data_IF_787930794187
#
_entry.id   IF_787930794187
#
_cell.length_a   1.000
_cell.length_b   1.000
_cell.length_c   1.000
_cell.angle_alpha   90.00
_cell.angle_beta   90.00
_cell.angle_gamma   90.00
#
_symmetry.space_group_name_H-M   'P 1'
#
loop_
_entity.id
_entity.type
_entity.pdbx_description
1 polymer ?
#
# COMPACT_ATOMS: atom_id res chain seq x y z
N UNK A 1 -33.64 0.36 52.08
CA UNK A 1 -31.92 0.93 53.16
C UNK A 1 -31.20 -0.23 52.58
N UNK A 2 -31.44 -1.02 51.25
CA UNK A 2 -30.76 -2.13 50.84
C UNK A 2 -30.76 -1.27 49.18
N UNK A 3 -31.89 -0.98 49.09
CA UNK A 3 -31.78 0.12 47.58
C UNK A 3 -31.23 0.94 47.18
N UNK A 4 -31.06 1.82 48.53
CA UNK A 4 -30.17 3.36 48.59
C UNK A 4 -28.77 3.26 48.40
N UNK A 5 -28.53 1.54 48.96
CA UNK A 5 -27.01 1.41 48.75
C UNK A 5 -26.63 0.75 47.48
N UNK A 6 -27.36 0.10 46.84
CA UNK A 6 -27.43 -0.72 45.32
C UNK A 6 -27.28 0.34 44.73
N UNK A 7 -27.65 1.38 44.46
CA UNK A 7 -27.83 2.75 43.33
C UNK A 7 -26.40 3.55 44.04
N UNK A 8 -26.23 3.51 44.62
CA UNK A 8 -24.82 4.23 45.44
C UNK A 8 -23.64 3.71 44.55
N UNK A 9 -23.78 2.17 44.83
CA UNK A 9 -22.37 1.69 44.44
C UNK A 9 -22.58 1.73 42.96
N UNK A 10 -23.78 1.17 42.08
CA UNK A 10 -23.51 1.16 40.85
C UNK A 10 -23.41 2.69 40.55
N UNK A 11 -24.03 4.07 41.09
CA UNK A 11 -23.37 5.54 40.93
C UNK A 11 -22.04 5.48 40.71
N UNK A 12 -20.96 4.56 41.95
CA UNK A 12 -19.69 5.37 42.02
C UNK A 12 -18.83 4.13 41.19
N UNK A 13 -19.03 3.03 40.74
CA UNK A 13 -18.89 2.74 39.25
C UNK A 13 -18.85 2.99 37.88
N UNK A 14 -20.06 3.56 37.98
CA UNK A 14 -20.53 4.42 36.04
C UNK A 14 -19.36 5.28 36.77
N UNK A 15 -19.01 6.28 37.36
CA UNK A 15 -18.19 7.61 37.93
C UNK A 15 -17.08 6.92 37.57
N UNK A 16 -16.48 5.87 38.39
CA UNK A 16 -14.88 5.25 37.99
C UNK A 16 -14.56 4.99 36.22
N UNK A 17 -15.34 4.36 35.57
CA UNK A 17 -15.16 3.74 34.47
C UNK A 17 -14.79 4.92 33.69
N UNK A 18 -16.16 5.87 33.77
CA UNK A 18 -15.98 7.40 33.05
C UNK A 18 -14.41 8.10 33.14
N UNK A 19 -13.87 8.05 34.49
CA UNK A 19 -12.74 8.84 34.80
C UNK A 19 -11.66 7.92 34.06
N UNK A 20 -11.63 6.16 34.18
CA UNK A 20 -11.17 5.57 33.58
C UNK A 20 -10.85 6.14 32.17
N UNK A 21 -12.32 5.86 31.40
CA UNK A 21 -12.06 6.48 29.66
C UNK A 21 -11.55 7.71 29.05
N UNK A 22 -11.67 8.47 30.72
CA UNK A 22 -11.28 10.42 30.15
C UNK A 22 -9.63 10.00 30.21
N UNK A 23 -8.86 9.32 31.44
CA UNK A 23 -7.82 9.20 31.51
C UNK A 23 -7.01 8.17 30.18
N UNK A 24 -7.57 7.49 29.95
CA UNK A 24 -6.94 6.57 28.35
C UNK A 24 -7.07 7.62 27.34
N UNK A 25 -8.26 8.21 27.26
CA UNK A 25 -8.30 9.18 26.16
C UNK A 25 -7.59 9.96 26.34
N UNK A 26 -7.10 11.17 27.38
CA UNK A 26 -5.89 12.24 27.56
C UNK A 26 -5.02 11.80 27.07
N UNK A 27 -4.04 10.18 27.68
CA UNK A 27 -3.04 9.67 26.86
C UNK A 27 -2.92 9.43 25.94
N UNK A 28 -3.79 8.40 25.14
CA UNK A 28 -4.11 8.42 24.02
C UNK A 28 -3.91 9.35 22.72
N UNK A 29 -4.52 10.45 23.16
CA UNK A 29 -4.93 11.68 21.78
C UNK A 29 -2.82 12.62 22.54
N UNK A 30 -2.65 12.51 23.33
CA UNK A 30 -1.02 12.88 23.30
C UNK A 30 -0.30 11.70 22.56
N UNK A 31 -0.45 10.65 22.54
CA UNK A 31 -0.22 9.71 21.65
C UNK A 31 0.05 10.00 20.02
N UNK A 32 -1.31 9.61 19.99
CA UNK A 32 -1.61 9.38 18.29
C UNK A 32 -2.33 11.01 17.51
N UNK A 33 -2.60 11.84 18.23
CA UNK A 33 -3.15 13.59 18.14
C UNK A 33 -4.58 13.05 18.46
N UNK A 34 -5.10 14.03 18.93
CA UNK A 34 -6.54 14.43 19.02
C UNK A 34 -7.59 13.56 17.65
N UNK A 35 -7.03 14.09 16.61
CA UNK A 35 -7.36 14.26 15.32
C UNK A 35 -7.73 12.99 14.43
N UNK A 36 -6.49 12.05 14.94
CA UNK A 36 -6.29 10.89 14.80
C UNK A 36 -7.13 9.85 15.43
N UNK A 37 -7.05 10.00 17.04
CA UNK A 37 -7.64 9.41 17.55
C UNK A 37 -9.30 9.23 17.57
N UNK A 38 -9.68 10.86 17.11
CA UNK A 38 -11.13 10.71 17.00
C UNK A 38 -11.84 9.61 16.31
N UNK A 39 -11.05 9.64 15.49
CA UNK A 39 -11.70 8.49 14.06
C UNK A 39 -12.30 7.35 14.70
N UNK A 40 -11.43 6.93 15.58
CA UNK A 40 -11.61 5.16 16.31
C UNK A 40 -12.58 5.49 17.62
N UNK A 41 -12.49 6.64 17.99
CA UNK A 41 -13.73 6.99 19.48
C UNK A 41 -14.66 6.98 18.58
N UNK A 42 -15.05 7.56 17.51
CA UNK A 42 -16.54 7.51 16.86
C UNK A 42 -17.25 6.30 16.10
N UNK A 43 -16.03 5.43 15.84
CA UNK A 43 -16.44 4.03 15.90
C UNK A 43 -16.93 3.31 17.03
N UNK A 44 -16.21 3.72 17.72
CA UNK A 44 -16.23 2.80 19.16
C UNK A 44 -17.48 3.87 20.20
N UNK A 45 -17.92 4.13 19.88
CA UNK A 45 -19.59 4.71 20.41
C UNK A 45 -18.66 5.95 21.51
N UNK A 46 -17.09 6.36 21.34
CA UNK A 46 -16.57 7.55 22.85
C UNK A 46 -15.75 6.07 23.64
N UNK A 47 -15.95 4.98 23.12
CA UNK A 47 -14.85 4.06 24.07
C UNK A 47 -13.63 3.96 23.86
N UNK A 48 -12.67 4.82 25.03
CA UNK A 48 -11.57 4.33 24.66
C UNK A 48 -10.25 3.53 24.81
N UNK A 49 -11.24 2.71 25.64
CA UNK A 49 -10.56 1.15 25.02
C UNK A 49 -10.78 0.56 24.31
N UNK A 50 -11.67 0.37 23.76
CA UNK A 50 -12.42 -0.27 22.37
C UNK A 50 -11.50 0.50 21.05
N UNK A 51 -11.23 1.64 21.55
CA UNK A 51 -10.82 2.93 19.79
C UNK A 51 -9.04 2.22 20.35
N UNK A 52 -8.70 2.16 21.63
CA UNK A 52 -7.24 2.06 21.10
C UNK A 52 -7.02 0.64 21.12
N UNK A 53 -8.08 -0.54 21.03
CA UNK A 53 -7.94 -2.01 20.56
C UNK A 53 -8.05 -2.11 18.78
N UNK A 54 -9.21 -1.18 18.62
CA UNK A 54 -9.02 -1.00 17.39
C UNK A 54 -8.15 -0.54 16.44
N UNK A 55 -7.30 0.65 17.06
CA UNK A 55 -6.33 1.53 16.59
C UNK A 55 -5.11 0.23 16.87
N UNK A 56 -4.79 -0.39 16.93
CA UNK A 56 -3.55 -2.14 17.47
C UNK A 56 -4.00 -3.12 16.49
N UNK A 57 -5.78 -2.92 16.05
CA UNK A 57 -6.24 -3.94 15.22
C UNK A 57 -5.79 -3.52 13.83
N UNK A 58 -6.17 -2.34 13.61
CA UNK A 58 -5.20 -1.68 12.46
C UNK A 58 -3.87 -1.60 11.97
N UNK A 59 -3.19 -1.57 12.88
CA UNK A 59 -1.76 -1.94 12.66
C UNK A 59 -1.04 -2.82 12.75
N UNK A 60 -2.18 -3.97 13.16
CA UNK A 60 -1.61 -5.67 12.98
C UNK A 60 -1.73 -5.36 11.44
N UNK A 61 -3.33 -5.05 10.93
CA UNK A 61 -3.45 -5.71 9.11
C UNK A 61 -2.57 -4.66 8.58
N UNK A 62 -1.98 -3.36 9.07
CA UNK A 62 -1.22 -2.98 8.23
C UNK A 62 0.22 -3.69 8.08
N UNK A 63 0.65 -4.59 9.16
CA UNK A 63 1.50 -5.02 9.10
C UNK A 63 1.74 -6.39 8.00
N UNK A 64 0.73 -7.30 8.29
CA UNK A 64 -0.17 -8.02 7.13
C UNK A 64 0.36 -7.92 5.70
N UNK A 65 -0.68 -6.79 5.53
CA UNK A 65 -0.45 -6.35 4.08
C UNK A 65 0.95 -5.81 3.60
N UNK A 66 1.50 -5.14 4.61
CA UNK A 66 2.86 -4.57 4.04
C UNK A 66 3.65 -5.86 3.66
N UNK A 67 3.60 -7.21 4.13
CA UNK A 67 4.30 -8.04 3.69
C UNK A 67 3.89 -8.90 2.54
N UNK A 68 2.66 -8.68 1.83
CA UNK A 68 2.19 -9.37 0.79
C UNK A 68 2.37 -7.85 0.03
N UNK A 69 2.22 -6.76 0.15
CA UNK A 69 2.98 -5.67 -0.75
C UNK A 69 4.06 -5.87 -0.95
N UNK A 70 5.49 -5.90 -0.01
CA UNK A 70 6.68 -6.77 -0.18
C UNK A 70 7.18 -7.82 -1.22
N UNK A 71 6.22 -8.74 -1.29
CA UNK A 71 6.82 -9.90 -2.08
C UNK A 71 6.19 -9.28 -3.76
N UNK A 72 5.28 -8.55 -3.76
CA UNK A 72 4.70 -8.58 -4.76
C UNK A 72 5.62 -7.24 -5.45
N UNK A 73 5.75 -6.39 -4.58
CA UNK A 73 7.04 -5.08 -5.36
C UNK A 73 8.58 -5.78 -5.70
N UNK A 74 9.04 -6.39 -5.18
CA UNK A 74 10.41 -7.33 -5.58
C UNK A 74 9.74 -8.44 -6.55
N UNK A 75 8.61 -8.68 -6.53
CA UNK A 75 8.32 -9.63 -8.04
C UNK A 75 8.37 -8.81 -9.09
N UNK A 76 7.17 -7.40 -9.35
CA UNK A 76 7.20 -6.34 -9.91
C UNK A 76 8.73 -5.64 -10.99
N UNK A 77 9.21 -5.56 -9.57
CA UNK A 77 10.55 -5.10 -9.65
C UNK A 77 11.60 -5.80 -10.82
N UNK A 78 11.60 -6.69 -10.54
CA UNK A 78 12.77 -7.93 -10.93
C UNK A 78 11.58 -8.41 -12.52
N UNK A 79 10.81 -8.49 -12.79
CA UNK A 79 10.11 -8.41 -13.83
C UNK A 79 10.32 -7.57 -14.53
N UNK A 80 9.97 -6.43 -14.37
CA UNK A 80 10.08 -5.15 -15.63
C UNK A 80 11.75 -4.69 -15.31
N UNK A 81 12.35 -4.86 -14.46
CA UNK A 81 13.99 -4.83 -14.86
C UNK A 81 14.62 -5.96 -15.78
N UNK A 82 14.38 -7.21 -15.48
CA UNK A 82 14.79 -8.20 -16.38
C UNK A 82 13.75 -8.20 -17.95
N UNK A 83 12.80 -7.71 -18.07
CA UNK A 83 12.58 -7.49 -19.81
C UNK A 83 13.13 -6.21 -20.46
N UNK A 84 13.31 -5.18 -19.18
CA UNK A 84 13.96 -3.63 -19.61
C UNK A 84 15.41 -4.18 -20.10
N UNK A 85 16.25 -4.93 -19.50
CA UNK A 85 17.28 -5.49 -19.42
C UNK A 85 17.63 -6.31 -20.66
N UNK A 86 16.86 -7.38 -20.53
CA UNK A 86 16.81 -8.13 -21.95
C UNK A 86 16.53 -7.11 -23.42
N UNK A 87 15.42 -6.14 -23.62
CA UNK A 87 14.85 -5.86 -24.77
C UNK A 87 15.55 -4.38 -25.37
N UNK A 88 15.77 -3.92 -23.92
CA UNK A 88 16.78 -2.20 -24.23
C UNK A 88 17.86 -2.53 -25.28
N UNK A 89 18.05 -1.75 -26.20
CA UNK A 89 19.48 -1.93 -27.00
C UNK A 89 19.82 -0.59 -27.11
N UNK A 90 19.75 0.11 -25.96
CA UNK A 90 21.33 1.08 -25.71
C UNK A 90 22.82 0.58 -25.35
N UNK A 91 23.67 2.03 -25.02
CA UNK A 91 24.98 1.30 -25.08
C UNK A 91 25.21 1.62 -23.53
N UNK A 92 24.44 1.84 -22.72
CA UNK A 92 24.12 1.48 -21.18
C UNK A 92 23.38 1.13 -20.74
N UNK A 93 23.22 0.47 -19.03
CA UNK A 93 22.16 0.26 -18.79
C UNK A 93 20.62 1.02 -18.95
N UNK A 94 19.46 0.32 -18.88
CA UNK A 94 18.45 1.30 -19.27
C UNK A 94 18.31 2.50 -17.77
N UNK A 95 18.79 2.18 -16.96
CA UNK A 95 18.42 3.14 -15.97
C UNK A 95 19.28 4.83 -16.43
N UNK A 96 19.98 4.13 -17.12
CA UNK A 96 21.33 5.18 -16.87
C UNK A 96 21.45 6.25 -18.79
N UNK A 97 20.93 4.69 -19.43
CA UNK A 97 20.89 5.37 -21.09
C UNK A 97 20.18 6.65 -20.94
N UNK A 98 20.60 7.93 -21.26
CA UNK A 98 19.62 8.90 -21.72
C UNK A 98 18.45 8.97 -23.19
N UNK A 99 18.87 7.74 -23.40
CA UNK A 99 17.95 7.10 -24.80
C UNK A 99 16.68 6.40 -24.59
N UNK A 100 17.21 5.78 -23.06
CA UNK A 100 15.93 5.69 -22.29
C UNK A 100 14.49 5.51 -22.47
N UNK A 101 13.70 4.76 -22.61
CA UNK A 101 12.15 4.99 -22.78
C UNK A 101 11.20 5.75 -21.10
N UNK A 102 12.68 5.11 -20.23
CA UNK A 102 11.84 4.97 -18.79
C UNK A 102 12.76 6.68 -18.22
N UNK A 103 13.66 7.13 -18.62
CA UNK A 103 14.12 8.71 -17.98
C UNK A 103 14.40 9.48 -19.22
N UNK A 104 14.12 9.46 -20.62
CA UNK A 104 14.29 10.10 -21.62
C UNK A 104 12.99 11.32 -21.64
N UNK A 105 13.12 12.53 -21.90
CA UNK A 105 12.04 13.40 -21.43
C UNK A 105 10.30 12.90 -22.32
N UNK A 106 9.43 12.71 -22.08
CA UNK A 106 8.32 12.64 -23.05
C UNK A 106 7.05 13.45 -22.41
N UNK A 107 7.47 14.06 -24.06
CA UNK A 107 5.75 15.07 -23.38
C UNK A 107 4.55 14.92 -23.55
N UNK A 108 4.10 15.14 -22.95
CA UNK A 108 2.29 14.89 -23.16
C UNK A 108 1.39 15.93 -22.53
N UNK A 109 0.69 16.21 -24.03
CA UNK A 109 -0.43 17.46 -23.14
C UNK A 109 -1.01 17.04 -22.17
N UNK A 110 -1.23 18.11 -21.10
CA UNK A 110 -2.05 17.61 -19.66
C UNK A 110 -3.67 17.59 -20.04
N UNK A 111 -4.06 17.75 -19.12
CA UNK A 111 -5.87 17.93 -19.19
C UNK A 111 -5.84 19.84 -19.74
N UNK A 112 -5.48 20.16 -19.13
CA UNK A 112 -5.42 22.01 -19.50
C UNK A 112 -4.47 22.36 -20.67
N UNK A 113 -4.01 21.30 -21.30
CA UNK A 113 -3.35 21.35 -22.88
C UNK A 113 -2.34 21.95 -22.51
N UNK A 114 -1.51 21.71 -21.33
CA UNK A 114 -0.22 22.07 -20.87
C UNK A 114 0.66 21.11 -21.38
N UNK A 115 1.74 21.73 -22.23
CA UNK A 115 2.93 20.24 -21.85
C UNK A 115 3.67 20.19 -20.48
N UNK A 116 3.77 18.86 -20.56
CA UNK A 116 4.18 17.95 -19.23
C UNK A 116 5.42 17.00 -19.94
N UNK A 117 6.58 16.61 -19.24
CA UNK A 117 7.15 15.71 -19.21
C UNK A 117 6.86 14.87 -18.13
N UNK A 118 6.60 13.63 -18.91
CA UNK A 118 5.59 12.37 -17.74
C UNK A 118 6.76 11.93 -17.15
N UNK A 119 8.03 11.67 -17.85
CA UNK A 119 9.11 11.26 -17.13
C UNK A 119 9.92 11.87 -15.83
N UNK A 120 9.83 13.28 -15.69
CA UNK A 120 9.99 13.97 -14.74
C UNK A 120 10.46 13.11 -13.24
N UNK A 121 9.16 13.02 -12.97
CA UNK A 121 8.85 11.52 -11.87
C UNK A 121 9.92 10.66 -11.65
N UNK A 122 10.28 10.07 -13.02
CA UNK A 122 10.69 8.86 -12.56
C UNK A 122 12.35 8.92 -12.55
N UNK A 123 12.70 10.69 -13.92
CA UNK A 123 14.54 11.00 -13.50
C UNK A 123 14.64 11.39 -11.80
N UNK A 124 13.54 11.94 -11.41
CA UNK A 124 13.90 12.33 -9.69
C UNK A 124 14.23 11.17 -8.89
N UNK A 125 13.38 9.84 -9.28
CA UNK A 125 13.32 8.75 -8.44
C UNK A 125 14.78 7.68 -8.32
N UNK A 126 14.88 7.64 -9.67
CA UNK A 126 16.26 7.60 -10.14
C UNK A 126 16.90 8.55 -9.57
N UNK A 127 17.60 9.55 -9.66
CA UNK A 127 18.45 10.64 -9.14
C UNK A 127 18.40 10.09 -7.65
N UNK A 128 17.39 10.17 -6.78
CA UNK A 128 17.29 9.66 -5.17
C UNK A 128 17.88 7.92 -4.98
N UNK A 129 17.31 7.69 -5.99
CA UNK A 129 17.88 6.48 -5.59
C UNK A 129 19.35 5.87 -5.82
N UNK A 130 20.36 6.88 -6.70
CA UNK A 130 21.50 7.13 -6.96
C UNK A 130 22.31 7.68 -5.50
N UNK A 131 21.62 8.62 -5.67
CA UNK A 131 22.04 9.35 -4.02
C UNK A 131 22.21 8.28 -2.96
N UNK A 132 21.23 7.35 -2.71
CA UNK A 132 21.58 6.60 -1.22
C UNK A 132 22.20 5.12 -1.47
N UNK A 133 22.02 5.03 -3.07
CA UNK A 133 23.05 3.88 -3.53
C UNK A 133 25.00 3.83 -2.71
N UNK A 134 25.22 3.06 -2.31
CA UNK A 134 26.95 3.06 -1.98
C UNK A 134 27.60 2.84 -3.36
N UNK A 135 26.77 2.12 -4.52
CA UNK A 135 27.89 2.82 -5.36
C UNK A 135 26.76 3.51 -6.83
N UNK A 136 26.99 4.65 -6.84
CA UNK A 136 25.41 5.35 -7.97
C UNK A 136 25.68 4.81 -9.48
N UNK A 137 26.60 4.01 -9.76
CA UNK A 137 27.14 3.35 -11.23
C UNK A 137 26.70 1.69 -10.80
N UNK A 138 26.12 1.34 -9.84
CA UNK A 138 26.19 0.13 -9.73
C UNK A 138 24.27 -0.31 -10.17
N UNK A 139 23.39 -0.75 -11.48
CA UNK A 139 22.78 -0.66 -11.88
C UNK A 139 21.69 -1.70 -10.48
N UNK A 140 22.00 -2.98 -10.01
CA UNK A 140 21.49 -3.96 -8.49
C UNK A 140 21.31 -2.63 -7.74
N UNK A 141 22.04 -2.05 -7.57
CA UNK A 141 22.16 -1.31 -5.95
C UNK A 141 20.95 0.14 -5.99
N UNK A 142 21.21 0.64 -7.23
CA UNK A 142 19.59 1.70 -7.67
C UNK A 142 18.41 1.30 -7.91
N UNK A 143 18.00 0.01 -8.47
CA UNK A 143 17.17 -0.85 -8.99
C UNK A 143 16.41 -1.66 -7.43
N UNK A 144 16.94 -1.81 -6.39
CA UNK A 144 16.98 -2.27 -5.48
C UNK A 144 16.83 -0.97 -4.46
N UNK A 145 16.67 0.28 -4.75
CA UNK A 145 16.54 2.16 -4.10
C UNK A 145 14.80 2.62 -4.65
N UNK A 146 14.77 1.72 -5.70
CA UNK A 146 13.45 2.25 -6.20
C UNK A 146 12.20 1.62 -5.33
N UNK A 147 10.87 2.48 -5.45
CA UNK A 147 9.88 2.53 -4.64
C UNK A 147 8.41 1.37 -5.86
N UNK A 148 7.88 0.70 -5.12
CA UNK A 148 6.64 0.46 -6.06
C UNK A 148 5.94 1.52 -6.72
N UNK A 149 5.68 2.98 -6.17
CA UNK A 149 5.07 4.11 -7.08
C UNK A 149 6.26 4.08 -8.10
N UNK A 150 7.14 3.93 -8.48
CA UNK A 150 7.81 4.06 -9.52
C UNK A 150 7.87 3.07 -10.27
N UNK A 151 7.73 1.50 -10.33
CA UNK A 151 7.03 0.46 -11.19
C UNK A 151 6.01 0.85 -11.43
N UNK A 152 4.93 0.67 -10.52
CA UNK A 152 2.98 1.13 -10.79
C UNK A 152 3.18 1.88 -12.22
N UNK A 153 3.78 3.64 -11.79
CA UNK A 153 3.85 4.25 -13.27
C UNK A 153 4.41 3.83 -13.92
N UNK A 154 5.04 3.03 -14.41
CA UNK A 154 5.24 2.71 -15.76
C UNK A 154 4.28 1.91 -16.78
N UNK A 155 3.31 1.73 -16.03
CA UNK A 155 2.34 1.26 -16.81
C UNK A 155 1.11 2.39 -17.33
N UNK A 156 1.52 3.51 -16.56
CA UNK A 156 0.15 4.71 -16.74
C UNK A 156 -0.10 4.79 -18.30
N UNK A 157 -1.47 5.19 -18.47
CA UNK A 157 -1.44 4.97 -20.45
C UNK A 157 -0.44 6.12 -21.59
N UNK A 158 0.15 7.35 -20.16
CA UNK A 158 1.07 8.80 -21.32
C UNK A 158 2.30 7.55 -21.63
N UNK A 159 2.54 6.45 -20.93
CA UNK A 159 3.92 5.64 -21.66
C UNK A 159 3.53 3.84 -22.38
N UNK A 160 1.99 4.13 -22.58
CA UNK A 160 2.04 3.09 -23.47
C UNK A 160 2.66 2.59 -24.68
N UNK A 161 2.72 3.71 -25.39
CA UNK A 161 3.44 3.99 -27.09
C UNK A 161 4.92 3.52 -26.97
N UNK A 162 5.95 4.01 -25.64
CA UNK A 162 6.95 3.76 -25.06
C UNK A 162 7.34 2.96 -24.14
N UNK A 163 6.76 2.47 -23.22
CA UNK A 163 7.08 1.58 -22.28
C UNK A 163 6.48 -0.20 -22.61
N UNK A 164 5.22 0.15 -21.99
CA UNK A 164 4.49 -0.90 -22.39
C UNK A 164 4.16 -1.68 -23.35
N UNK A 165 3.93 -1.04 -25.02
CA UNK A 165 4.16 -1.81 -25.85
C UNK A 165 5.41 -2.35 -26.29
N UNK A 166 6.74 -1.88 -26.17
CA UNK A 166 7.75 -1.82 -26.15
C UNK A 166 8.64 -3.12 -25.71
N UNK A 167 8.19 -3.68 -24.46
CA UNK A 167 8.55 -3.70 -23.13
C UNK A 167 8.38 -4.63 -22.40
N UNK A 168 7.63 -3.68 -21.62
CA UNK A 168 6.81 -4.24 -20.01
C UNK A 168 5.40 -5.52 -20.54
N UNK A 169 4.69 -5.23 -21.29
CA UNK A 169 3.56 -6.61 -22.01
C UNK A 169 4.24 -7.55 -21.41
N UNK A 170 5.88 -7.82 -21.45
CA UNK A 170 6.13 -9.16 -21.94
C UNK A 170 6.67 -9.31 -20.79
N UNK A 171 6.68 -9.05 -19.29
CA UNK A 171 6.61 -9.23 -18.17
C UNK A 171 5.24 -10.14 -17.78
N UNK A 172 4.34 -9.80 -18.44
CA UNK A 172 2.93 -10.41 -17.76
C UNK A 172 2.48 -11.46 -19.21
N UNK A 173 1.61 -12.06 -18.64
CA UNK A 173 0.70 -13.34 -19.47
C UNK A 173 0.00 -12.62 -20.47
N UNK A 174 -0.04 -12.98 -21.81
CA UNK A 174 -0.19 -12.70 -22.86
C UNK A 174 -1.58 -12.67 -22.66
N UNK A 175 -2.16 -11.24 -23.49
CA UNK A 175 -3.44 -11.22 -23.19
C UNK A 175 -3.79 -9.92 -21.91
N UNK A 176 -2.53 -9.85 -21.31
CA UNK A 176 -3.25 -8.81 -20.04
C UNK A 176 -3.63 -7.06 -20.64
N UNK A 177 -4.66 -7.20 -20.19
CA UNK A 177 -5.16 -5.60 -20.18
C UNK A 177 -4.60 -4.69 -19.80
N UNK A 178 -3.62 -3.82 -19.70
CA UNK A 178 -2.82 -2.70 -19.28
C UNK A 178 -3.64 -2.06 -18.40
N UNK A 179 -4.97 -1.49 -19.16
CA UNK A 179 -5.35 -0.25 -18.41
C UNK A 179 -6.34 -1.08 -17.31
N UNK A 180 -6.55 -2.19 -17.26
CA UNK A 180 -7.09 -3.03 -15.95
C UNK A 180 -5.93 -3.04 -15.08
N UNK A 181 -4.74 -3.47 -15.01
CA UNK A 181 -3.45 -3.57 -14.59
C UNK A 181 -3.14 -2.34 -13.93
N UNK A 182 -2.93 -1.17 -14.80
CA UNK A 182 -2.86 0.08 -14.25
C UNK A 182 -3.83 -0.13 -13.24
N UNK A 183 -5.14 0.05 -13.39
CA UNK A 183 -5.74 0.31 -12.21
C UNK A 183 -5.55 -0.44 -10.41
N UNK A 184 -4.85 -2.22 -10.82
CA UNK A 184 -5.17 -2.88 -9.25
C UNK A 184 -3.76 -1.96 -9.13
N UNK A 185 -2.43 -1.70 -10.28
CA UNK A 185 -1.19 -1.16 -9.41
C UNK A 185 -1.45 0.18 -8.84
N UNK A 186 -2.69 1.18 -9.12
CA UNK A 186 -2.25 2.16 -8.87
C UNK A 186 -3.10 2.27 -7.08
N UNK A 187 -4.21 1.37 -7.09
CA UNK A 187 -4.82 0.81 -5.73
C UNK A 187 -3.85 0.48 -4.80
N UNK A 188 -3.03 -0.79 -5.77
CA UNK A 188 -1.66 -1.70 -4.62
C UNK A 188 -1.32 0.05 -3.68
N UNK A 189 -0.29 0.34 -4.91
CA UNK A 189 0.25 1.91 -4.75
C UNK A 189 -0.28 2.75 -3.62
N UNK A 190 -2.00 2.75 -3.60
CA UNK A 190 -2.45 4.00 -2.94
C UNK A 190 -2.48 3.18 -1.12
N UNK A 191 -2.80 1.82 -1.44
CA UNK A 191 -2.48 1.06 -0.09
C UNK A 191 -1.77 1.16 0.52
N UNK A 192 -0.14 0.77 -0.08
CA UNK A 192 0.83 0.85 0.69
C UNK A 192 1.35 1.82 0.80
N UNK A 193 1.13 3.45 -0.22
CA UNK A 193 1.15 4.57 0.94
C UNK A 193 0.37 4.52 2.28
N UNK A 194 -1.25 4.24 2.47
CA UNK A 194 -1.68 4.14 3.55
C UNK A 194 -0.86 3.14 4.79
N UNK A 195 -0.94 2.39 4.90
CA UNK A 195 0.03 1.69 4.98
C UNK A 195 1.08 1.98 6.01
N UNK A 196 2.11 2.53 5.17
CA UNK A 196 3.45 3.32 5.55
C UNK A 196 3.23 4.95 6.32
N UNK A 197 2.04 5.59 5.93
CA UNK A 197 1.56 6.69 7.03
C UNK A 197 0.77 6.27 8.32
N UNK A 198 0.64 4.71 8.35
CA UNK A 198 -0.43 4.60 9.78
C UNK A 198 -1.65 4.79 9.25
N UNK A 199 -1.98 5.09 8.22
CA UNK A 199 -3.60 5.47 8.25
C UNK A 199 -4.61 4.60 8.51
N UNK A 200 -5.74 5.20 8.40
CA UNK A 200 -6.68 3.92 9.31
C UNK A 200 -7.66 3.07 7.70
N UNK A 201 -7.22 1.78 7.74
CA UNK A 201 -7.60 1.43 6.69
C UNK A 201 -8.82 0.65 6.51
N UNK A 202 -9.87 0.88 7.27
CA UNK A 202 -10.95 0.44 7.36
C UNK A 202 -12.12 1.10 7.32
N UNK A 203 -13.30 1.15 7.21
CA UNK A 203 -14.57 2.46 6.68
C UNK A 203 -13.81 3.23 5.48
N UNK A 204 -13.60 2.73 4.01
CA UNK A 204 -12.99 3.37 3.32
C UNK A 204 -13.97 4.55 2.70
N UNK A 205 -13.58 6.02 2.81
CA UNK A 205 -14.45 7.11 2.50
C UNK A 205 -14.81 7.52 0.88
N UNK A 206 -13.91 6.29 0.10
CA UNK A 206 -13.40 6.32 -1.53
C UNK A 206 -14.41 4.77 -1.77
N UNK A 207 -15.82 4.73 -2.17
CA UNK A 207 -16.04 4.02 -3.11
C UNK A 207 -14.79 3.44 -4.09
N UNK A 208 -15.02 1.61 -3.87
CA UNK A 208 -14.17 0.31 -4.58
C UNK A 208 -12.65 0.75 -4.16
N UNK A 209 -12.43 1.39 -2.56
CA UNK A 209 -11.21 1.31 -2.23
C UNK A 209 -12.13 -0.09 -1.27
N UNK A 210 -11.11 -1.29 -1.03
CA UNK A 210 -11.34 -2.21 0.14
C UNK A 210 -10.05 -2.62 -0.07
N UNK A 211 -9.25 -2.97 1.20
CA UNK A 211 -7.50 -3.37 1.07
C UNK A 211 -8.05 -4.67 1.22
N UNK A 212 -8.96 -5.66 1.47
CA UNK A 212 -8.85 -6.96 1.11
C UNK A 212 -9.21 -7.23 -0.22
N UNK A 213 -9.87 -6.60 -0.92
CA UNK A 213 -10.27 -6.90 -2.19
C UNK A 213 -8.38 -6.41 -3.22
N UNK A 214 -7.94 -5.33 -2.64
CA UNK A 214 -6.45 -4.97 -2.99
C UNK A 214 -5.75 -6.02 -2.78
N UNK A 215 -5.92 -6.89 -1.67
CA UNK A 215 -4.94 -8.18 -1.19
C UNK A 215 -5.15 -8.87 -2.10
N UNK A 216 -6.44 -9.75 -2.40
CA UNK A 216 -6.30 -10.70 -3.73
C UNK A 216 -6.20 -9.74 -4.30
N UNK A 217 -5.79 -8.75 -5.21
CA UNK A 217 -5.43 -8.63 -6.41
C UNK A 217 -3.60 -8.45 -6.45
N UNK A 218 -3.08 -8.15 -5.03
CA UNK A 218 -1.93 -8.46 -5.05
C UNK A 218 -1.65 -10.22 -5.15
N UNK A 219 -2.88 -10.93 -5.14
CA UNK A 219 -2.07 -12.54 -5.02
C UNK A 219 -1.81 -12.65 -6.64
N UNK A 220 -3.42 -12.11 -7.01
CA UNK A 220 -2.85 -12.73 -8.75
C UNK A 220 -2.38 -11.82 -9.26
N UNK A 221 -1.60 -10.87 -9.09
CA UNK A 221 -0.81 -10.14 -10.08
C UNK A 221 0.86 -10.87 -9.36
N UNK A 222 0.79 -11.29 -8.43
CA UNK A 222 1.86 -12.28 -8.21
C UNK A 222 2.13 -13.10 -8.79
N UNK A 223 0.95 -14.07 -8.68
CA UNK A 223 1.09 -15.28 -9.37
C UNK A 223 1.28 -15.55 -10.75
N UNK A 224 0.45 -14.15 -11.14
CA UNK A 224 1.03 -13.79 -12.92
C UNK A 224 2.28 -13.63 -12.88
N UNK A 225 3.36 -13.18 -12.15
CA UNK A 225 4.97 -12.57 -12.71
C UNK A 225 5.73 -13.71 -11.60
N UNK A 226 5.27 -14.20 -10.88
CA UNK A 226 6.35 -15.51 -10.10
C UNK A 226 5.21 -16.72 -9.48
N UNK A 227 4.31 -17.66 -10.31
CA UNK A 227 3.95 -18.86 -10.26
C UNK A 227 4.81 -19.78 -9.75
N UNK A 228 5.45 -20.02 -9.50
CA UNK A 228 6.21 -20.30 -8.36
C UNK A 228 6.39 -20.21 -6.52
N UNK A 229 6.56 -18.96 -6.47
CA UNK A 229 6.64 -18.35 -5.59
C UNK A 229 5.10 -18.55 -4.69
N UNK A 230 4.24 -18.00 -5.78
CA UNK A 230 2.71 -18.30 -4.96
C UNK A 230 2.40 -18.39 -3.55
N UNK A 231 2.82 -19.58 -3.28
CA UNK A 231 3.21 -20.90 -1.78
C UNK A 231 3.46 -19.38 -0.84
N UNK A 232 4.25 -18.49 -1.06
CA UNK A 232 4.73 -17.36 0.26
C UNK A 232 3.63 -16.15 0.54
N UNK A 233 2.56 -16.05 -0.57
CA UNK A 233 1.54 -15.29 -0.09
C UNK A 233 -0.01 -15.87 0.00
N UNK A 234 -0.15 -17.16 -0.73
CA UNK A 234 -1.06 -17.86 -0.46
C UNK A 234 -0.99 -19.36 0.42
N UNK A 235 -1.80 -19.65 0.77
CA UNK A 235 -1.58 -21.18 1.93
C UNK A 235 -1.99 -22.39 1.04
N UNK A 236 -2.27 -23.34 1.16
CA UNK A 236 -2.65 -24.43 1.17
C UNK A 236 -3.90 -24.34 0.35
N UNK A 237 -4.64 -23.67 1.06
CA UNK A 237 -6.56 -23.44 1.17
C UNK A 237 -6.59 -22.42 0.28
N UNK A 238 -5.66 -21.47 -0.43
CA UNK A 238 -6.01 -20.69 -1.31
C UNK A 238 -5.78 -19.46 -0.34
N UNK A 239 -6.06 -19.18 0.86
CA UNK A 239 -6.03 -18.04 0.97
C UNK A 239 -4.72 -17.39 1.48
N UNK A 240 -4.63 -15.93 1.20
CA UNK A 240 -3.92 -15.02 1.82
C UNK A 240 -3.69 -15.04 3.25
N UNK A 241 -2.42 -14.02 3.46
CA UNK A 241 -1.88 -13.50 4.83
C UNK A 241 -3.01 -12.97 5.28
N UNK A 242 -3.40 -11.77 4.49
CA UNK A 242 -5.03 -10.88 5.43
C UNK A 242 -5.87 -11.58 5.85
N UNK A 243 -6.38 -12.56 4.62
CA UNK A 243 -7.55 -13.15 5.20
C UNK A 243 -7.67 -14.44 6.05
N UNK A 244 -6.67 -14.54 6.97
CA UNK A 244 -6.78 -15.71 7.38
C UNK A 244 -5.83 -14.84 8.55
N UNK A 245 -5.65 -13.90 8.70
CA UNK A 245 -5.27 -12.96 9.69
C UNK A 245 -7.04 -12.29 10.38
N UNK A 246 -7.58 -12.17 9.17
CA UNK A 246 -8.70 -11.39 9.18
C UNK A 246 -10.10 -12.40 9.98
N UNK A 247 -9.52 -13.68 9.87
CA UNK A 247 -10.21 -15.10 10.39
C UNK A 247 -10.42 -15.25 11.82
N UNK A 248 -8.83 -15.14 11.98
CA UNK A 248 -7.72 -15.34 13.45
C UNK A 248 -8.47 -14.50 14.49
N UNK A 249 -8.33 -12.59 13.88
CA UNK A 249 -8.39 -11.77 14.56
C UNK A 249 -9.25 -10.73 14.03
N UNK A 250 -10.73 -10.84 14.73
CA UNK A 250 -11.37 -9.74 14.06
C UNK A 250 -11.64 -8.99 14.87
N UNK A 251 -12.33 -7.70 14.06
CA UNK A 251 -12.25 -6.42 14.53
C UNK A 251 -12.73 -6.36 15.90
N UNK A 252 -12.20 -5.79 16.56
CA UNK A 252 -13.33 -5.31 17.77
C UNK A 252 -14.26 -4.29 17.99
N UNK A 253 -14.41 -3.94 17.10
CA UNK A 253 -15.19 -2.92 16.08
C UNK A 253 -16.59 -3.41 15.01
N UNK A 254 -17.58 -2.77 14.56
CA UNK A 254 -18.25 -3.38 13.49
C UNK A 254 -17.09 -2.02 12.43
N UNK A 255 -16.33 -2.63 11.26
CA UNK A 255 -15.80 -1.99 10.37
C UNK A 255 -16.08 -2.85 9.43
N UNK A 256 -15.81 -1.77 8.19
CA UNK A 256 -16.34 -2.46 6.67
C UNK A 256 -14.84 -2.83 5.86
N UNK A 257 -14.09 -3.91 4.86
CA UNK A 257 -12.54 -3.71 4.71
C UNK A 257 -12.76 -3.68 3.45
#
# INVERSE_FOLDING_TARGET
>A
MADAREQSDEQACLDRERRDNEARREWAERWLSPTRFSTYLDICDGDAEKALELHEWNLMLGRELLGDIAHFELALRNAYDRVLTERFEGPEHWLFDASSPVTRPIMRKSKMKKLRDVNLVNRRAVEDARGRAHDPHNPDQVVAGLMLGFWAHMTDRSRERDLWIPYLHAAWPAGTDRAVLNLKLESINKLRNRVAHNERLFNPSESGYSPRLIDTDIAELFRALCPEAHGSLCSADGKTTVERFLEEHPAPAAVEL
#
